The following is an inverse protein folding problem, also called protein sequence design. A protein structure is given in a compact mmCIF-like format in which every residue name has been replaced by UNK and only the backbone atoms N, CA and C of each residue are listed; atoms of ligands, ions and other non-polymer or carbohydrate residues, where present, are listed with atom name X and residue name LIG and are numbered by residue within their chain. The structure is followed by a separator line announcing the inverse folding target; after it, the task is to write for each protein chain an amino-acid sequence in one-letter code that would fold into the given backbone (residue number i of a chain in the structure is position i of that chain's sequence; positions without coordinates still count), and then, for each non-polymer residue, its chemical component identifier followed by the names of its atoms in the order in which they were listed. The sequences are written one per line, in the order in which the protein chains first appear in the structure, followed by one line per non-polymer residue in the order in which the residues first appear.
data_IF_470730785492
#
_entry.id   IF_470730785492
#
_cell.length_a   1.000
_cell.length_b   1.000
_cell.length_c   1.000
_cell.angle_alpha   90.00
_cell.angle_beta   90.00
_cell.angle_gamma   90.00
#
_symmetry.space_group_name_H-M   'P 1'
#
loop_
_entity.id
_entity.type
_entity.pdbx_description
1 polymer ?
#
# COMPACT_ATOMS: atom_id res chain seq x y z
N UNK A 1 8.38 -7.38 2.43
CA UNK A 1 8.90 -8.49 2.34
C UNK A 1 7.75 -9.27 0.84
N UNK A 2 6.69 -9.08 0.51
CA UNK A 2 6.76 -9.68 -1.21
C UNK A 2 7.22 -8.94 -1.84
N UNK A 3 7.97 -10.03 -2.73
CA UNK A 3 8.55 -9.76 -3.84
C UNK A 3 6.94 -8.70 -5.22
N UNK A 4 6.07 -9.21 -4.66
CA UNK A 4 5.17 -8.79 -5.62
C UNK A 4 4.02 -7.73 -5.18
N UNK A 5 4.73 -7.09 -4.06
CA UNK A 5 4.12 -6.10 -3.08
C UNK A 5 4.27 -4.95 -3.61
N UNK A 6 5.11 -4.50 -4.75
CA UNK A 6 5.09 -2.99 -5.39
C UNK A 6 5.57 -3.49 -6.96
N UNK A 7 5.44 -2.78 -8.02
CA UNK A 7 5.69 -2.68 -9.27
C UNK A 7 6.99 -2.72 -9.19
N UNK A 8 7.90 -1.54 -8.67
CA UNK A 8 8.72 -1.73 -8.77
C UNK A 8 10.17 -2.68 -7.84
N UNK A 9 9.68 -3.59 -7.52
CA UNK A 9 9.80 -5.37 -7.12
C UNK A 9 10.79 -5.81 -8.16
N UNK A 10 9.18 -6.48 -9.13
CA UNK A 10 9.71 -7.02 -10.47
C UNK A 10 10.77 -6.14 -11.64
N UNK A 11 10.97 -4.62 -11.10
CA UNK A 11 11.94 -4.29 -12.02
C UNK A 11 13.45 -4.33 -11.71
N UNK A 12 13.27 -4.32 -10.08
CA UNK A 12 14.77 -4.64 -9.59
C UNK A 12 15.07 -5.72 -9.71
N UNK A 13 14.04 -6.95 -9.89
CA UNK A 13 14.55 -8.53 -10.23
C UNK A 13 15.39 -8.36 -11.67
N UNK A 14 14.38 -7.61 -12.59
CA UNK A 14 14.93 -8.17 -13.56
C UNK A 14 15.87 -7.30 -14.20
N UNK A 15 16.52 -6.04 -13.50
CA UNK A 15 17.38 -5.79 -13.27
C UNK A 15 18.68 -6.58 -12.79
N UNK A 16 18.40 -6.60 -11.38
CA UNK A 16 19.34 -7.92 -10.98
C UNK A 16 19.50 -9.31 -12.15
N UNK A 17 18.67 -9.79 -12.70
CA UNK A 17 18.86 -10.86 -13.94
C UNK A 17 19.74 -10.06 -14.77
N UNK A 18 19.61 -8.80 -15.68
CA UNK A 18 20.65 -8.38 -16.67
C UNK A 18 21.83 -8.40 -16.35
N UNK A 19 22.45 -8.49 -14.92
CA UNK A 19 23.46 -8.54 -14.46
C UNK A 19 23.76 -9.55 -13.87
N UNK A 20 22.93 -10.86 -14.56
CA UNK A 20 23.63 -12.11 -14.12
C UNK A 20 23.25 -12.85 -12.66
N UNK A 21 22.10 -12.20 -11.93
CA UNK A 21 22.18 -12.36 -10.29
C UNK A 21 20.60 -12.76 -10.46
N UNK A 22 20.14 -14.27 -10.35
CA UNK A 22 18.90 -14.65 -10.38
C UNK A 22 18.40 -14.54 -8.57
N UNK A 23 17.53 -13.50 -8.57
CA UNK A 23 16.93 -13.50 -7.20
C UNK A 23 15.34 -14.32 -7.74
N UNK A 24 15.04 -15.26 -6.55
CA UNK A 24 13.97 -15.98 -6.30
C UNK A 24 13.34 -15.37 -5.70
N UNK A 25 11.82 -15.63 -5.68
CA UNK A 25 10.55 -14.57 -4.91
C UNK A 25 11.44 -15.50 -3.47
N UNK A 26 11.60 -16.96 -3.07
CA UNK A 26 11.85 -17.22 -1.76
C UNK A 26 13.33 -16.89 -1.24
N UNK A 27 14.11 -16.83 -1.98
CA UNK A 27 15.20 -15.46 -1.92
C UNK A 27 15.33 -14.36 -1.11
N UNK A 28 14.66 -13.73 -2.27
CA UNK A 28 13.54 -12.60 -1.80
C UNK A 28 13.02 -12.26 -0.11
N UNK A 29 12.09 -13.32 -0.45
CA UNK A 29 11.26 -13.51 0.78
C UNK A 29 12.34 -13.35 2.13
N UNK A 30 12.83 -14.79 2.00
CA UNK A 30 13.69 -15.24 3.16
C UNK A 30 15.12 -13.32 3.43
N UNK A 31 15.39 -12.99 2.61
CA UNK A 31 16.27 -11.80 2.66
C UNK A 31 15.55 -10.66 3.44
N UNK A 32 14.24 -10.79 3.08
CA UNK A 32 13.02 -9.43 3.78
C UNK A 32 12.74 -9.71 4.91
N UNK A 33 12.55 -11.08 5.66
CA UNK A 33 11.58 -11.43 6.48
C UNK A 33 12.13 -10.78 8.15
N UNK A 34 12.94 -10.64 8.13
CA UNK A 34 14.08 -10.47 9.57
C UNK A 34 14.01 -8.74 9.76
N UNK A 35 14.83 -8.21 8.61
CA UNK A 35 14.54 -6.44 8.62
C UNK A 35 12.86 -6.32 8.74
N UNK A 36 11.93 -6.97 7.94
CA UNK A 36 10.22 -6.57 8.04
C UNK A 36 9.75 -7.00 9.22
N UNK A 37 10.39 -7.99 9.99
CA UNK A 37 9.91 -8.15 11.49
C UNK A 37 9.92 -7.17 12.53
N UNK A 38 11.56 -6.50 11.85
CA UNK A 38 12.05 -5.83 12.97
C UNK A 38 11.33 -4.32 12.96
N UNK A 39 11.03 -3.83 11.80
CA UNK A 39 10.28 -2.88 11.25
C UNK A 39 8.57 -3.14 11.72
N UNK A 40 8.08 -3.88 11.75
CA UNK A 40 6.73 -4.37 12.25
C UNK A 40 6.32 -3.34 13.53
N UNK A 41 7.45 -3.66 14.60
CA UNK A 41 6.69 -3.19 15.89
C UNK A 41 7.72 -1.09 15.52
N UNK A 42 8.94 -1.65 15.14
CA UNK A 42 9.53 -0.59 15.30
C UNK A 42 8.84 0.98 14.73
N UNK A 43 8.71 1.04 13.89
CA UNK A 43 7.57 1.76 12.52
C UNK A 43 6.17 2.46 13.64
N UNK A 44 5.44 1.40 14.14
CA UNK A 44 4.64 2.25 14.71
C UNK A 44 5.31 2.88 15.91
N UNK A 45 5.54 2.40 16.91
CA UNK A 45 6.78 3.11 17.64
C UNK A 45 7.16 3.89 17.36
N UNK A 46 8.49 4.63 16.53
CA UNK A 46 8.74 6.04 15.95
C UNK A 46 7.66 6.63 15.90
N UNK A 47 6.38 6.53 14.94
CA UNK A 47 5.43 6.86 13.93
C UNK A 47 4.91 7.90 15.91
N UNK A 48 4.32 6.64 16.37
CA UNK A 48 3.68 7.04 18.01
C UNK A 48 4.43 7.93 18.69
N UNK A 49 5.92 8.26 18.69
CA UNK A 49 6.73 9.47 19.12
C UNK A 49 6.81 10.61 18.29
N UNK A 50 6.68 10.69 16.97
CA UNK A 50 6.50 11.76 16.26
C UNK A 50 5.11 12.76 16.47
N UNK A 51 4.63 11.74 15.66
CA UNK A 51 3.14 12.28 15.51
C UNK A 51 2.17 11.31 17.18
N UNK A 52 1.98 11.93 18.14
CA UNK A 52 1.20 11.38 18.83
C UNK A 52 -0.40 11.91 18.68
N UNK A 53 -0.53 10.43 18.86
CA UNK A 53 -2.36 10.67 18.46
C UNK A 53 -2.94 11.54 19.56
N UNK A 54 -3.89 12.64 19.37
CA UNK A 54 -4.44 13.29 20.09
C UNK A 54 -5.71 12.50 21.47
N UNK A 55 -6.01 11.94 20.97
CA UNK A 55 -7.26 10.63 21.88
C UNK A 55 -6.27 9.29 22.07
N UNK A 56 -6.10 8.84 22.54
CA UNK A 56 -5.55 7.53 23.12
C UNK A 56 -5.73 6.40 23.82
N UNK A 57 -7.03 7.08 24.15
CA UNK A 57 -8.00 6.55 24.99
C UNK A 57 -9.70 7.12 24.73
N UNK A 58 -10.27 5.78 23.99
CA UNK A 58 -11.87 6.14 23.41
C UNK A 58 -12.71 5.31 24.52
N UNK A 59 -12.83 5.05 26.01
CA UNK A 59 -13.65 3.38 26.69
C UNK A 59 -14.57 3.33 25.78
N UNK A 60 -15.45 4.38 25.40
CA UNK A 60 -16.96 4.39 25.16
C UNK A 60 -17.30 4.27 23.68
N UNK A 61 -15.86 3.90 22.80
CA UNK A 61 -15.70 3.67 21.39
C UNK A 61 -16.66 2.40 20.96
N UNK A 62 -16.65 1.33 21.87
CA UNK A 62 -17.03 0.44 21.74
C UNK A 62 -18.60 0.29 21.52
N UNK A 63 -19.45 0.90 22.75
CA UNK A 63 -20.87 0.91 22.72
C UNK A 63 -20.95 2.13 21.63
N UNK A 64 -20.44 3.14 21.52
CA UNK A 64 -20.36 4.19 20.31
C UNK A 64 -20.45 3.50 18.83
N UNK A 65 -19.37 2.86 18.30
CA UNK A 65 -20.48 1.70 17.23
C UNK A 65 -20.97 0.89 17.39
N UNK A 66 -21.24 -0.03 18.59
CA UNK A 66 -22.66 -0.79 18.28
C UNK A 66 -23.89 -0.05 17.86
N UNK A 67 -23.74 1.29 18.51
CA UNK A 67 -25.13 1.70 18.95
C UNK A 67 -25.22 2.74 17.17
N UNK A 68 -24.34 3.19 16.48
CA UNK A 68 -24.19 3.79 15.29
C UNK A 68 -24.86 2.23 14.50
N UNK A 69 -23.71 1.17 14.71
CA UNK A 69 -24.52 -0.07 13.78
C UNK A 69 -26.01 -0.08 13.80
N UNK A 70 -26.44 0.07 15.43
CA UNK A 70 -27.89 -0.26 15.41
C UNK A 70 -28.97 0.58 14.46
N UNK A 71 -28.35 1.85 14.42
CA UNK A 71 -29.24 2.83 13.72
C UNK A 71 -29.14 2.57 12.47
N UNK A 72 -27.64 2.62 12.09
CA UNK A 72 -27.46 2.20 10.21
C UNK A 72 -28.09 1.05 9.41
N UNK A 73 -29.31 0.29 10.63
CA UNK A 73 -29.87 -0.75 9.80
C UNK A 73 -29.13 -1.68 8.99
N UNK A 74 -29.91 -2.58 8.20
CA UNK A 74 -29.67 -3.64 7.14
C UNK A 74 -28.74 -2.94 6.01
N UNK A 75 -27.52 -3.42 5.37
CA UNK A 75 -27.16 -3.12 4.64
C UNK A 75 -28.00 -2.63 3.31
N UNK A 76 -28.02 -1.51 2.48
CA UNK A 76 -29.27 -1.10 1.34
C UNK A 76 -28.58 -1.30 -0.14
N UNK A 77 -29.15 -1.47 -0.95
CA UNK A 77 -28.95 -2.06 -2.29
C UNK A 77 -27.96 -1.42 -3.02
N UNK A 78 -27.66 -0.49 -2.31
CA UNK A 78 -26.21 0.50 -3.25
C UNK A 78 -24.49 0.16 -2.55
N UNK A 79 -25.11 -0.13 -0.97
CA UNK A 79 -23.69 -0.56 -0.19
C UNK A 79 -23.28 -2.04 -0.65
N UNK A 80 -24.98 -3.09 -0.97
CA UNK A 80 -23.96 -3.94 -1.25
C UNK A 80 -23.64 -4.00 -2.32
N UNK A 81 -24.00 -3.19 -3.59
CA UNK A 81 -23.43 -2.67 -5.12
C UNK A 81 -21.80 -2.65 -4.76
N UNK A 82 -21.58 -1.67 -4.16
CA UNK A 82 -20.32 -1.19 -3.39
C UNK A 82 -19.05 -2.32 -2.92
N UNK A 83 -19.47 -2.96 -1.85
CA UNK A 83 -19.03 -4.28 -1.14
C UNK A 83 -19.03 -5.13 -2.38
N UNK A 84 -19.86 -5.78 -3.43
CA UNK A 84 -19.64 -6.75 -4.40
C UNK A 84 -18.35 -6.17 -5.10
N UNK A 85 -18.59 -4.96 -5.56
CA UNK A 85 -17.63 -4.33 -6.61
C UNK A 85 -16.32 -4.11 -5.85
N UNK A 86 -15.96 -4.14 -5.05
CA UNK A 86 -14.73 -3.71 -4.06
C UNK A 86 -14.11 -5.78 -3.87
N UNK A 87 -15.18 -6.34 -3.71
CA UNK A 87 -14.66 -7.94 -3.72
C UNK A 87 -14.27 -8.54 -4.97
N UNK A 88 -15.07 -7.78 -6.36
CA UNK A 88 -14.63 -8.14 -7.05
C UNK A 88 -13.17 -7.42 -7.86
N UNK A 89 -12.85 -6.49 -7.44
CA UNK A 89 -11.69 -5.62 -7.62
C UNK A 89 -10.76 -6.77 -6.30
N UNK A 90 -10.70 -6.29 -5.53
CA UNK A 90 -9.76 -7.45 -5.07
C UNK A 90 -9.52 -9.22 -5.60
N UNK A 91 -10.19 -9.83 -6.37
CA UNK A 91 -10.23 -11.06 -6.83
C UNK A 91 -9.30 -10.68 -8.48
N UNK A 92 -10.18 -9.74 -8.82
CA UNK A 92 -9.12 -9.22 -10.34
C UNK A 92 -7.72 -8.96 -9.98
N UNK A 93 -7.61 -7.97 -8.83
CA UNK A 93 -6.03 -7.85 -8.81
C UNK A 93 -5.42 -9.04 -7.96
N UNK A 94 -5.73 -9.93 -7.28
CA UNK A 94 -5.13 -11.29 -6.72
C UNK A 94 -4.87 -12.50 -8.47
N UNK A 95 -5.78 -12.17 -9.01
CA UNK A 95 -5.54 -13.12 -10.64
C UNK A 95 -4.81 -11.98 -11.61
N UNK A 96 -4.66 -10.99 -11.38
CA UNK A 96 -4.04 -10.11 -12.46
C UNK A 96 -2.88 -10.91 -13.25
N UNK A 97 -1.85 -11.45 -12.64
CA UNK A 97 -1.02 -12.37 -13.07
C UNK A 97 -1.51 -13.55 -14.10
N UNK A 98 -2.56 -13.88 -13.47
CA UNK A 98 -3.06 -15.21 -14.17
C UNK A 98 -3.85 -14.58 -15.13
N UNK A 99 -4.69 -13.79 -15.83
CA UNK A 99 -5.36 -13.23 -16.21
C UNK A 99 -4.76 -12.13 -17.25
N UNK A 100 -3.69 -11.80 -17.23
CA UNK A 100 -2.51 -10.35 -18.14
C UNK A 100 -3.92 -9.07 -17.91
N UNK A 101 -4.23 -9.27 -16.53
CA UNK A 101 -5.09 -8.13 -16.32
C UNK A 101 -4.39 -7.06 -15.43
N UNK A 102 -3.77 -5.89 -15.96
CA UNK A 102 -3.29 -3.97 -15.23
C UNK A 102 -4.08 -4.09 -14.12
N UNK A 103 -3.57 -3.75 -13.24
CA UNK A 103 -3.90 -3.64 -11.42
C UNK A 103 -4.09 -2.37 -12.01
N UNK A 104 -4.05 -1.20 -12.59
CA UNK A 104 -4.67 0.11 -12.82
C UNK A 104 -5.84 -0.33 -13.65
N UNK A 105 -5.90 -1.07 -14.49
CA UNK A 105 -7.47 -0.90 -15.07
C UNK A 105 -8.94 -2.31 -14.11
N UNK A 106 -8.04 -2.62 -13.65
CA UNK A 106 -8.95 -3.67 -12.48
C UNK A 106 -9.78 -2.08 -11.47
N UNK A 107 -8.87 -1.71 -10.77
CA UNK A 107 -8.93 -0.23 -9.88
C UNK A 107 -9.81 0.98 -10.44
N UNK A 108 -9.40 1.39 -11.64
CA UNK A 108 -10.50 1.73 -12.35
C UNK A 108 -12.02 1.73 -12.90
N UNK A 109 -12.10 0.17 -13.31
CA UNK A 109 -13.09 -0.49 -13.49
C UNK A 109 -14.33 -0.52 -11.92
N UNK A 110 -13.77 -0.73 -11.55
CA UNK A 110 -14.22 -1.12 -10.11
C UNK A 110 -14.80 0.91 -9.54
N UNK A 111 -13.88 1.46 -9.80
CA UNK A 111 -14.37 3.17 -9.60
C UNK A 111 -15.83 3.46 -10.34
N UNK A 112 -15.22 2.70 -11.41
CA UNK A 112 -16.34 3.39 -12.35
C UNK A 112 -17.49 2.53 -12.43
N UNK A 113 -17.83 1.05 -11.96
CA UNK A 113 -19.32 0.51 -11.61
C UNK A 113 -19.42 1.40 -10.35
N UNK A 114 -18.89 1.76 -9.33
CA UNK A 114 -19.34 2.77 -8.68
C UNK A 114 -19.74 3.76 -8.35
N UNK A 115 -19.78 4.39 -9.71
CA UNK A 115 -19.90 5.89 -10.08
C UNK A 115 -20.84 5.69 -11.17
N UNK A 116 -21.51 5.11 -11.45
CA UNK A 116 -22.31 4.45 -12.44
C UNK A 116 -21.21 5.13 -14.40
N UNK A 117 -20.47 5.38 -14.17
CA UNK A 117 -20.00 6.05 -15.50
C UNK A 117 -19.30 4.95 -16.70
N UNK A 118 -19.87 4.64 -18.18
CA UNK A 118 -19.39 4.12 -19.06
C UNK A 118 -18.13 3.26 -18.62
N UNK A 119 -18.31 1.95 -18.53
CA UNK A 119 -16.48 1.51 -18.26
C UNK A 119 -15.79 1.73 -18.88
N UNK A 120 -15.76 1.60 -20.41
CA UNK A 120 -14.74 1.55 -21.51
C UNK A 120 -14.11 3.18 -21.61
N UNK A 121 -15.24 3.73 -21.60
CA UNK A 121 -14.82 5.60 -21.22
C UNK A 121 -13.64 5.74 -19.98
N UNK A 122 -13.85 5.06 -18.82
CA UNK A 122 -13.27 5.17 -17.89
C UNK A 122 -12.30 4.58 -17.86
N UNK A 123 -11.91 3.63 -18.25
CA UNK A 123 -10.68 2.64 -18.35
C UNK A 123 -9.94 3.68 -19.11
N UNK A 124 -10.76 3.90 -20.44
CA UNK A 124 -9.51 4.84 -20.85
C UNK A 124 -8.77 6.18 -20.67
N UNK A 125 -9.82 6.78 -20.15
CA UNK A 125 -9.27 8.01 -19.49
C UNK A 125 -8.62 7.53 -17.97
N UNK A 126 -8.73 6.74 -17.49
CA UNK A 126 -7.96 6.63 -16.31
C UNK A 126 -6.55 6.01 -16.74
N UNK A 127 -6.32 5.24 -17.86
CA UNK A 127 -5.58 4.61 -18.28
C UNK A 127 -4.28 5.66 -18.63
N UNK A 128 -4.83 6.89 -19.68
CA UNK A 128 -4.24 7.93 -19.83
C UNK A 128 -3.77 8.94 -19.05
N UNK A 129 -4.57 9.22 -18.04
CA UNK A 129 -4.30 9.51 -16.64
C UNK A 129 -2.88 9.10 -15.74
N UNK A 130 -3.55 7.49 -15.54
CA UNK A 130 -2.33 7.15 -15.47
C UNK A 130 -0.86 7.16 -15.74
N UNK A 131 -0.77 7.57 -17.02
CA UNK A 131 0.29 7.50 -17.89
C UNK A 131 0.65 9.43 -17.70
N UNK A 132 0.00 10.19 -17.32
CA UNK A 132 0.53 11.21 -16.82
C UNK A 132 1.35 12.11 -15.59
N UNK A 133 0.74 10.81 -14.70
CA UNK A 133 1.67 11.08 -13.13
C UNK A 133 2.54 11.42 -13.17
N UNK A 134 3.77 11.31 -14.32
CA UNK A 134 5.12 11.64 -13.60
C UNK A 134 5.86 12.82 -13.28
N UNK A 135 4.98 13.42 -12.56
CA UNK A 135 5.35 14.79 -12.40
C UNK A 135 5.23 14.93 -10.49
N UNK A 136 6.22 14.89 -9.88
CA UNK A 136 6.54 15.73 -8.89
C UNK A 136 5.85 15.70 -7.58
N UNK A 137 6.57 15.37 -6.51
CA UNK A 137 6.37 15.33 -4.88
C UNK A 137 5.02 15.18 -4.34
N UNK A 138 4.76 14.13 -3.89
CA UNK A 138 3.77 13.15 -2.94
C UNK A 138 3.47 11.90 -3.59
N UNK A 139 3.69 11.74 -4.74
CA UNK A 139 3.42 10.42 -5.00
C UNK A 139 4.76 9.36 -4.89
N UNK A 140 5.06 9.41 -3.89
CA UNK A 140 6.36 8.19 -3.25
C UNK A 140 5.51 6.68 -3.42
N UNK A 141 4.38 6.66 -3.36
CA UNK A 141 3.26 5.62 -3.93
C UNK A 141 1.96 6.11 -3.49
N UNK A 142 0.92 5.19 -4.61
CA UNK A 142 -0.13 5.39 -4.63
C UNK A 142 -1.10 5.51 -3.20
N UNK A 143 -0.64 4.61 -2.12
CA UNK A 143 -1.09 5.29 -0.82
C UNK A 143 -0.99 6.39 -0.49
N UNK A 144 -0.09 6.82 -0.59
CA UNK A 144 0.64 8.57 0.00
C UNK A 144 0.05 9.25 -0.57
N UNK A 145 -0.47 9.27 -1.93
CA UNK A 145 -1.21 10.00 -2.51
C UNK A 145 -2.73 10.13 -1.70
N UNK A 146 -3.44 8.69 -1.54
CA UNK A 146 -4.49 9.11 -0.37
C UNK A 146 -4.70 9.67 0.70
N UNK A 147 -3.15 9.60 1.35
CA UNK A 147 -3.33 10.05 2.63
C UNK A 147 -3.16 11.70 2.48
N UNK A 148 -2.13 11.87 1.74
CA UNK A 148 -2.21 13.57 1.57
C UNK A 148 -3.19 13.78 1.02
N UNK A 149 -4.54 13.09 -0.04
CA UNK A 149 -5.73 13.96 -0.66
C UNK A 149 -6.77 13.67 0.62
N UNK A 150 -6.64 13.10 1.88
CA UNK A 150 -7.24 13.73 2.79
C UNK A 150 -7.86 14.53 3.37
N UNK A 151 -6.66 15.97 3.28
CA UNK A 151 -6.56 16.68 4.07
C UNK A 151 -6.44 16.95 5.67
N UNK A 152 -6.50 15.87 5.97
CA UNK A 152 -5.79 15.52 7.52
C UNK A 152 -4.13 16.14 7.43
N UNK A 153 -3.53 15.60 6.99
CA UNK A 153 -1.78 15.88 7.02
C UNK A 153 -1.66 17.13 6.75
N UNK A 154 -0.62 17.84 6.62
CA UNK A 154 -0.03 18.77 6.51
C UNK A 154 1.27 18.59 5.54
N UNK A 155 1.54 18.87 4.23
CA UNK A 155 2.51 19.02 3.59
C UNK A 155 4.16 19.04 4.62
N UNK A 156 4.47 19.96 5.27
CA UNK A 156 5.05 19.72 5.73
C UNK A 156 5.76 18.96 6.84
N UNK A 157 4.54 18.22 7.67
CA UNK A 157 4.49 16.98 8.34
C UNK A 157 4.27 15.82 7.66
N UNK A 158 4.20 16.35 6.86
CA UNK A 158 3.94 14.81 5.80
C UNK A 158 5.47 14.24 5.24
N UNK A 159 6.22 15.24 4.80
CA UNK A 159 8.19 15.64 4.62
C UNK A 159 8.77 15.29 5.96
N UNK A 160 8.28 16.26 7.35
CA UNK A 160 9.10 15.64 8.40
C UNK A 160 9.23 14.67 8.63
N UNK A 161 8.00 14.30 8.67
CA UNK A 161 7.94 12.25 9.21
C UNK A 161 8.33 11.12 8.18
N UNK A 162 7.92 11.52 6.82
CA UNK A 162 8.96 10.68 5.69
C UNK A 162 10.43 11.31 6.08
N UNK A 163 10.84 12.09 6.33
CA UNK A 163 12.96 12.20 6.76
C UNK A 163 12.44 11.28 7.48
N UNK A 164 12.60 10.92 8.79
CA UNK A 164 12.49 11.15 9.68
C UNK A 164 12.33 8.86 9.57
N UNK A 165 11.44 8.68 9.26
CA UNK A 165 10.99 7.20 9.41
C UNK A 165 12.05 6.76 7.58
N UNK A 166 12.60 7.22 6.72
CA UNK A 166 13.27 6.63 5.82
C UNK A 166 14.82 6.38 6.56
N UNK A 167 14.94 7.35 7.31
CA UNK A 167 16.63 7.33 8.26
C UNK A 167 16.13 5.86 9.14
N UNK A 168 15.47 5.81 9.74
CA UNK A 168 14.76 4.65 10.44
C UNK A 168 14.68 3.38 9.47
N UNK A 169 13.94 3.31 8.27
CA UNK A 169 13.91 2.32 7.84
C UNK A 169 15.74 2.10 7.08
N UNK A 170 16.03 2.88 6.46
CA UNK A 170 17.78 2.79 6.32
C UNK A 170 18.29 2.21 6.85
N UNK A 171 18.24 2.48 8.68
CA UNK A 171 19.28 2.09 9.78
C UNK A 171 18.62 0.81 9.75
N UNK A 172 17.21 0.36 9.60
CA UNK A 172 16.89 -1.31 10.02
C UNK A 172 17.38 -2.24 8.58
N UNK A 173 17.37 -1.69 7.50
CA UNK A 173 17.14 -2.25 6.56
C UNK A 173 18.82 -3.01 6.37
N UNK A 174 20.10 -1.89 6.36
CA UNK A 174 21.25 -1.87 6.15
C UNK A 174 22.19 -2.44 7.26
N UNK A 175 21.44 -2.45 8.26
CA UNK A 175 21.93 -2.82 9.78
C UNK A 175 21.47 -4.24 9.72
N UNK A 176 20.09 -4.41 10.19
CA UNK A 176 19.86 -5.81 10.68
C UNK A 176 18.62 -6.53 9.42
N UNK A 177 19.06 -5.81 8.39
CA UNK A 177 19.00 -6.59 7.12
C UNK A 177 20.33 -7.25 6.35
N UNK A 178 21.38 -6.48 6.57
CA UNK A 178 22.55 -6.56 5.91
C UNK A 178 23.27 -7.61 6.96
N UNK A 179 23.41 -7.96 8.40
CA UNK A 179 23.54 -8.83 9.05
C UNK A 179 22.97 -9.77 8.96
N UNK A 180 21.67 -10.09 9.12
CA UNK A 180 20.39 -11.27 8.21
C UNK A 180 20.92 -11.81 7.20
N UNK A 181 21.56 -10.80 5.88
CA UNK A 181 21.56 -11.84 4.63
C UNK A 181 22.81 -12.34 4.72
N UNK A 182 23.82 -11.90 5.73
CA UNK A 182 25.31 -12.63 5.87
C UNK A 182 25.01 -13.52 6.29
N UNK A 183 24.12 -13.98 7.89
CA UNK A 183 23.91 -15.29 8.23
C UNK A 183 23.07 -16.25 7.71
N UNK A 184 22.20 -15.83 6.71
CA UNK A 184 21.73 -16.61 5.44
C UNK A 184 22.60 -17.08 4.13
N UNK A 185 23.69 -16.20 4.48
CA UNK A 185 24.91 -16.90 3.27
C UNK A 185 24.72 -15.95 1.67
N UNK A 186 23.45 -15.21 1.73
CA UNK A 186 23.48 -14.25 0.42
C UNK A 186 24.58 -13.49 0.07
N UNK A 187 25.76 -12.84 1.00
CA UNK A 187 27.11 -12.50 1.13
C UNK A 187 27.56 -12.78 1.84
#
# INVERSE_FOLDING_TARGET
MFLTAMAGNPVAQQSARDLGVEISWVGWASAAVVPGLVSLPVVPWVMSKIYRPTVVKTPEAGEAARAQLRESGPMSRREWIMASTFVLLLILWCLGDVLNIDATTAAFAGAAIATGAPPLFAALVFGFIGSLFGGLAHDSSGPAGVIYGSGYVKTSELFRIGFVMSIVNIAIWTSVGGLWMKVIGVW
#
